data_IF_992962502080
#
_entry.id   IF_992962502080
#
_cell.length_a   1.000
_cell.length_b   1.000
_cell.length_c   1.000
_cell.angle_alpha   90.00
_cell.angle_beta   90.00
_cell.angle_gamma   90.00
#
_symmetry.space_group_name_H-M   'P 1'
#
loop_
_entity.id
_entity.type
_entity.pdbx_description
1 polymer ?
#
# COMPACT_ATOMS: atom_id res chain seq x y z
N UNK A 1 6.61 -16.78 14.08
CA UNK A 1 5.71 -15.91 14.16
C UNK A 1 6.13 -15.12 12.73
N UNK A 2 4.64 -15.05 12.30
CA UNK A 2 4.43 -13.63 11.08
C UNK A 2 3.83 -13.01 11.41
N UNK A 3 4.30 -11.65 11.20
CA UNK A 3 3.98 -10.59 11.52
C UNK A 3 2.72 -9.74 10.85
N UNK A 4 1.85 -9.57 12.24
CA UNK A 4 0.01 -9.36 11.69
C UNK A 4 -0.03 -8.05 10.58
N UNK A 5 1.01 -7.39 10.32
CA UNK A 5 1.03 -6.65 9.22
C UNK A 5 0.93 -7.81 7.47
N UNK A 6 1.47 -8.48 7.76
CA UNK A 6 1.34 -9.45 6.45
C UNK A 6 -0.12 -9.97 6.15
N UNK A 7 -1.03 -10.33 6.95
CA UNK A 7 -2.42 -10.28 6.81
C UNK A 7 -3.42 -9.12 7.03
N UNK A 8 -2.99 -7.82 7.71
CA UNK A 8 -4.30 -6.93 7.93
C UNK A 8 -3.74 -6.13 7.12
N UNK A 9 -2.84 -6.45 6.16
CA UNK A 9 -2.26 -4.85 4.89
C UNK A 9 -3.29 -5.48 4.11
N UNK A 10 -3.89 -6.50 3.39
CA UNK A 10 -5.11 -6.90 2.30
C UNK A 10 -5.91 -6.92 3.18
N UNK A 11 -6.49 -7.00 4.37
CA UNK A 11 -8.01 -6.72 5.01
C UNK A 11 -8.08 -5.25 4.98
N UNK A 12 -7.10 -4.57 5.35
CA UNK A 12 -7.15 -3.03 5.21
C UNK A 12 -7.26 -2.53 3.41
N UNK A 13 -6.59 -2.89 2.95
CA UNK A 13 -6.75 -2.16 1.37
C UNK A 13 -8.02 -2.86 0.66
N UNK A 14 -8.72 -3.90 1.28
CA UNK A 14 -9.98 -4.33 1.04
C UNK A 14 -11.25 -3.33 1.77
N UNK A 15 -10.66 -3.04 2.63
CA UNK A 15 -11.93 -2.22 3.13
C UNK A 15 -11.52 -1.04 2.74
N UNK A 16 -10.19 -0.02 2.74
CA UNK A 16 -10.05 1.27 1.88
C UNK A 16 -10.65 1.16 0.43
N UNK A 17 -10.75 -0.09 -0.42
CA UNK A 17 -11.73 0.05 -1.85
C UNK A 17 -13.12 0.12 -1.31
N UNK A 18 -13.58 -0.57 -0.54
CA UNK A 18 -14.84 -0.41 -0.37
C UNK A 18 -15.35 1.33 -0.14
N UNK A 19 -14.34 1.42 1.18
CA UNK A 19 -15.22 2.56 1.27
C UNK A 19 -14.76 3.92 0.34
N UNK A 20 -14.01 3.91 -0.73
CA UNK A 20 -13.20 4.60 -2.03
C UNK A 20 -12.16 5.34 -1.52
N UNK A 21 -11.59 5.31 -0.52
CA UNK A 21 -10.20 5.82 0.29
C UNK A 21 -9.01 5.28 -0.63
N UNK A 22 -8.22 6.24 -1.16
CA UNK A 22 -6.92 6.13 -1.39
C UNK A 22 -5.93 5.41 -0.29
N UNK A 23 -5.05 4.33 -0.39
CA UNK A 23 -4.29 3.97 0.71
C UNK A 23 -2.94 3.63 0.02
N UNK A 24 -2.20 4.43 -0.86
CA UNK A 24 -0.83 4.07 -1.71
C UNK A 24 0.30 3.28 -1.09
N UNK A 25 0.51 3.22 0.51
CA UNK A 25 1.61 2.63 1.17
C UNK A 25 0.71 1.29 1.19
N UNK A 26 -0.38 1.38 1.92
CA UNK A 26 -1.18 -0.23 2.07
C UNK A 26 -1.13 -0.76 0.52
N UNK A 27 -1.42 -0.12 -0.18
CA UNK A 27 -1.08 -1.12 -1.62
C UNK A 27 0.25 -1.32 -2.14
N UNK A 28 0.94 -0.63 -1.73
CA UNK A 28 2.59 -1.24 -2.18
C UNK A 28 3.29 -2.11 -0.83
N UNK A 29 1.94 -2.19 0.24
CA UNK A 29 2.82 -3.20 1.09
C UNK A 29 2.26 -4.44 1.01
N UNK A 30 0.69 -4.90 0.67
CA UNK A 30 0.28 -5.51 0.39
C UNK A 30 0.64 -6.67 -0.61
N UNK A 31 1.19 -5.61 -1.73
CA UNK A 31 2.08 -6.05 -3.10
C UNK A 31 3.05 -6.76 -2.82
N UNK A 32 3.90 -6.25 -1.92
CA UNK A 32 4.88 -6.67 -1.36
C UNK A 32 4.46 -8.46 -0.94
N UNK A 33 3.91 -8.26 0.51
CA UNK A 33 3.75 -9.05 1.08
C UNK A 33 3.43 -10.03 0.37
N UNK A 34 2.83 -9.99 -1.07
CA UNK A 34 1.31 -11.12 -1.43
C UNK A 34 2.63 -11.11 -2.69
N UNK A 35 4.39 -10.90 -3.05
CA UNK A 35 4.53 -11.27 -3.85
C UNK A 35 4.31 -11.05 -5.07
N UNK A 36 3.73 -9.81 -5.51
CA UNK A 36 3.18 -9.36 -6.55
C UNK A 36 4.53 -8.26 -7.32
N UNK A 37 5.41 -8.17 -6.19
CA UNK A 37 6.70 -7.12 -6.44
C UNK A 37 8.02 -6.95 -5.26
N UNK A 38 8.60 -6.72 -6.12
CA UNK A 38 9.89 -6.26 -4.73
C UNK A 38 9.77 -5.36 -4.49
N UNK A 39 10.08 -5.09 -3.17
CA UNK A 39 9.79 -3.84 -2.45
C UNK A 39 11.06 -2.67 -3.01
N UNK A 40 11.97 -2.59 -3.56
CA UNK A 40 12.52 -1.57 -4.15
C UNK A 40 11.50 -0.76 -5.46
N UNK A 41 10.86 -1.97 -5.94
CA UNK A 41 10.39 -1.52 -7.32
C UNK A 41 8.93 -0.67 -6.36
N UNK A 42 8.15 -1.31 -5.57
CA UNK A 42 7.07 -0.78 -5.02
C UNK A 42 7.36 0.52 -4.31
N UNK A 43 8.37 0.65 -3.80
CA UNK A 43 8.90 2.25 -3.33
C UNK A 43 9.33 3.11 -4.56
N UNK A 44 9.84 2.55 -5.31
CA UNK A 44 9.80 3.82 -7.02
C UNK A 44 8.45 3.89 -7.07
N UNK A 45 7.12 2.99 -7.69
CA UNK A 45 6.35 3.21 -7.79
C UNK A 45 5.76 4.41 -6.57
N UNK A 46 5.68 3.98 -5.41
CA UNK A 46 5.49 5.10 -4.49
C UNK A 46 5.90 6.44 -4.38
N UNK A 47 7.39 6.40 -4.77
CA UNK A 47 7.71 7.90 -4.99
C UNK A 47 7.13 8.96 -6.53
N UNK A 48 7.38 7.59 -7.33
CA UNK A 48 6.49 8.38 -8.28
C UNK A 48 5.55 9.26 -8.79
N UNK A 49 4.50 8.97 -7.44
CA UNK A 49 3.16 9.36 -7.86
C UNK A 49 2.92 11.00 -7.37
N UNK A 50 1.96 11.41 -7.95
CA UNK A 50 2.02 12.93 -8.19
C UNK A 50 1.81 13.49 -6.68
N UNK A 51 2.86 14.79 -6.48
CA UNK A 51 2.57 15.18 -5.03
C UNK A 51 1.59 15.92 -4.90
N UNK A 52 1.19 15.63 -3.43
CA UNK A 52 -0.32 16.22 -2.91
C UNK A 52 0.33 17.07 -2.18
N UNK A 53 -0.35 18.47 -1.80
CA UNK A 53 -0.14 19.76 -1.03
C UNK A 53 -0.16 19.01 0.25
N UNK A 54 0.59 19.26 1.43
CA UNK A 54 0.26 19.26 2.88
C UNK A 54 -0.60 19.76 3.68
N UNK A 55 -0.66 21.17 2.86
CA UNK A 55 -1.79 22.37 2.62
C UNK A 55 -2.36 22.95 1.67
N UNK A 56 -3.92 22.62 2.35
CA UNK A 56 -5.03 23.30 1.57
C UNK A 56 -4.88 24.95 2.03
#
# INVERSE_FOLDING_TARGET
MVAEGVRSSLSVLQLAQRCNVEMPITEQVAAVCEGKTVAKDALVQLMARTMKSEFY
#
